data_IF_978581301150
#
_entry.id   IF_978581301150
#
_cell.length_a   1.000
_cell.length_b   1.000
_cell.length_c   1.000
_cell.angle_alpha   90.00
_cell.angle_beta   90.00
_cell.angle_gamma   90.00
#
_symmetry.space_group_name_H-M   'P 1'
#
loop_
_entity.id
_entity.type
_entity.pdbx_description
1 polymer ?
#
# COMPACT_ATOMS: atom_id res chain seq x y z
N UNK A 1 28.23 -36.83 -24.87
CA UNK A 1 28.19 -35.97 -24.25
C UNK A 1 27.23 -34.87 -24.82
N UNK A 2 26.05 -35.02 -23.54
CA UNK A 2 24.90 -33.97 -23.89
C UNK A 2 25.15 -32.62 -24.01
N UNK A 3 24.60 -32.16 -24.61
CA UNK A 3 24.83 -30.55 -24.59
C UNK A 3 24.06 -29.77 -23.53
N UNK A 4 23.87 -29.47 -22.48
CA UNK A 4 23.41 -28.95 -21.46
C UNK A 4 22.89 -27.48 -21.78
N UNK A 5 21.63 -27.60 -22.32
CA UNK A 5 20.54 -26.32 -23.02
C UNK A 5 21.34 -25.63 -22.01
N UNK A 6 21.49 -24.58 -22.53
CA UNK A 6 21.33 -23.02 -21.66
C UNK A 6 20.06 -22.54 -21.51
N UNK A 7 19.78 -22.53 -19.70
CA UNK A 7 18.53 -21.94 -19.96
C UNK A 7 18.39 -20.34 -20.05
N UNK A 8 17.14 -19.86 -20.75
CA UNK A 8 17.23 -18.81 -20.99
C UNK A 8 17.35 -17.87 -20.55
N UNK A 9 18.09 -16.73 -20.53
CA UNK A 9 18.21 -15.59 -19.55
C UNK A 9 16.58 -14.97 -19.15
N UNK A 10 16.22 -14.37 -18.24
CA UNK A 10 15.14 -13.79 -17.62
C UNK A 10 15.53 -12.56 -18.40
N UNK A 11 13.90 -11.94 -19.10
CA UNK A 11 13.97 -10.56 -19.64
C UNK A 11 13.68 -9.50 -18.62
N UNK A 12 14.19 -8.88 -18.52
CA UNK A 12 15.06 -7.14 -17.88
C UNK A 12 13.69 -6.50 -17.96
N UNK A 13 12.39 -6.73 -17.74
CA UNK A 13 11.24 -5.76 -17.67
C UNK A 13 10.48 -5.61 -16.42
N UNK A 14 9.69 -4.28 -16.27
CA UNK A 14 8.62 -4.34 -14.82
C UNK A 14 7.37 -5.48 -14.99
N UNK A 15 6.54 -5.44 -14.27
CA UNK A 15 5.84 -6.35 -14.23
C UNK A 15 4.75 -5.31 -14.87
N UNK A 16 3.08 -5.74 -15.99
CA UNK A 16 2.53 -5.01 -16.01
C UNK A 16 1.85 -4.46 -15.11
N UNK A 17 1.65 -2.83 -16.10
CA UNK A 17 1.45 -1.98 -14.86
C UNK A 17 2.18 -0.74 -13.84
N UNK A 18 3.28 -1.51 -13.71
CA UNK A 18 4.32 -1.30 -13.52
C UNK A 18 5.42 0.12 -14.18
N UNK A 19 6.13 1.02 -13.43
CA UNK A 19 7.13 1.67 -14.37
C UNK A 19 8.31 1.71 -13.25
N UNK A 20 9.63 2.49 -13.72
CA UNK A 20 10.60 2.70 -12.62
C UNK A 20 10.92 4.64 -13.48
N UNK A 21 11.00 5.54 -12.03
CA UNK A 21 11.32 6.19 -12.31
C UNK A 21 12.74 7.06 -11.97
N UNK A 22 13.49 7.65 -13.04
CA UNK A 22 14.45 7.92 -12.94
C UNK A 22 14.77 9.54 -12.93
N UNK A 23 15.83 10.09 -11.98
CA UNK A 23 16.54 11.60 -12.20
C UNK A 23 15.49 12.49 -11.74
N UNK A 24 15.24 13.10 -13.17
CA UNK A 24 14.13 14.20 -13.36
C UNK A 24 12.90 14.26 -12.82
N UNK A 25 11.99 12.73 -13.42
CA UNK A 25 11.10 12.18 -13.07
C UNK A 25 10.56 12.42 -11.45
N UNK A 26 11.94 12.13 -10.99
CA UNK A 26 11.84 11.83 -9.44
C UNK A 26 11.48 13.29 -9.13
N UNK A 27 12.83 13.62 -8.98
CA UNK A 27 12.84 14.83 -8.34
C UNK A 27 11.17 15.87 -8.65
N UNK A 28 10.66 16.08 -9.88
CA UNK A 28 9.55 16.50 -10.18
C UNK A 28 8.38 16.27 -9.72
N UNK A 29 8.17 14.96 -9.58
CA UNK A 29 7.33 14.27 -8.82
C UNK A 29 7.32 14.55 -7.03
N UNK A 30 8.59 14.78 -6.59
CA UNK A 30 8.82 14.98 -5.56
C UNK A 30 8.09 16.42 -4.46
N UNK A 31 8.85 17.48 -5.58
CA UNK A 31 8.40 19.28 -5.83
C UNK A 31 7.02 19.22 -5.50
N UNK A 32 5.97 18.38 -6.60
CA UNK A 32 4.53 18.20 -6.71
C UNK A 32 4.19 18.14 -5.49
N UNK A 33 4.45 16.80 -4.80
CA UNK A 33 3.65 16.15 -3.67
C UNK A 33 4.31 16.85 -2.35
N UNK A 34 5.45 17.67 -2.70
CA UNK A 34 5.91 18.60 -1.71
C UNK A 34 5.10 20.16 -1.19
N UNK A 35 4.93 20.75 -2.16
CA UNK A 35 3.64 21.61 -3.06
C UNK A 35 2.44 21.50 -2.13
N UNK A 36 1.95 19.83 -3.03
CA UNK A 36 0.12 19.65 -2.26
C UNK A 36 0.29 19.56 -0.85
N UNK A 37 1.67 19.39 -0.30
CA UNK A 37 1.65 19.34 1.29
C UNK A 37 0.94 20.15 2.04
N UNK A 38 2.41 21.19 1.41
CA UNK A 38 2.56 22.16 2.10
C UNK A 38 1.37 23.31 2.20
N UNK A 39 0.07 22.81 1.03
CA UNK A 39 -1.58 23.24 0.74
C UNK A 39 -2.11 22.72 2.37
N UNK A 40 -2.27 21.23 2.44
CA UNK A 40 -2.59 20.33 3.48
C UNK A 40 -1.98 21.44 5.09
N UNK A 41 -0.57 21.50 5.08
CA UNK A 41 -0.52 21.86 6.31
C UNK A 41 -0.96 23.00 7.01
N UNK A 42 -0.82 23.82 5.71
CA UNK A 42 -1.92 25.58 6.05
C UNK A 42 -3.30 25.53 6.30
N UNK A 43 -3.79 24.14 6.49
CA UNK A 43 -5.49 23.95 6.69
C UNK A 43 -5.28 23.12 7.76
N UNK A 44 -3.81 22.90 8.54
CA UNK A 44 -3.87 21.73 9.82
C UNK A 44 -4.07 20.41 9.73
N UNK A 45 -3.68 19.63 8.56
CA UNK A 45 -3.86 18.95 8.46
C UNK A 45 -2.13 18.43 8.30
N UNK A 46 -2.44 17.03 9.19
CA UNK A 46 -1.03 16.21 9.43
C UNK A 46 -0.70 15.21 8.39
N UNK A 47 0.89 14.56 8.24
CA UNK A 47 0.80 13.54 7.46
C UNK A 47 0.49 12.28 7.99
N UNK A 48 -0.09 11.34 7.32
CA UNK A 48 -0.18 9.53 7.73
C UNK A 48 0.51 8.84 6.59
N UNK A 49 1.36 8.41 6.75
CA UNK A 49 1.81 7.39 6.33
C UNK A 49 1.43 6.08 6.54
N UNK A 50 0.18 5.33 6.20
CA UNK A 50 0.03 4.10 7.23
C UNK A 50 0.97 2.64 6.24
N UNK A 51 0.92 1.42 7.37
CA UNK A 51 1.23 0.67 6.28
C UNK A 51 0.61 0.25 5.02
N UNK A 52 1.31 -0.63 3.47
CA UNK A 52 0.77 -0.88 2.28
C UNK A 52 0.14 -2.20 3.04
N UNK A 53 0.63 -2.88 3.65
CA UNK A 53 -0.05 -4.31 4.14
C UNK A 53 -0.87 -3.62 5.37
N UNK A 54 -2.18 -4.77 5.19
CA UNK A 54 -3.16 -4.59 6.52
C UNK A 54 -3.24 -5.96 7.04
N UNK A 55 -3.65 -6.14 8.15
CA UNK A 55 -4.87 -7.63 8.28
C UNK A 55 -5.82 -7.52 7.39
N UNK A 56 -6.38 -8.59 6.90
CA UNK A 56 -7.53 -8.69 6.20
C UNK A 56 -8.60 -8.63 7.28
N UNK A 57 -8.83 -8.56 8.37
CA UNK A 57 -9.64 -7.87 9.50
C UNK A 57 -9.16 -6.36 9.76
N UNK A 58 -8.44 -6.18 10.02
CA UNK A 58 -8.50 -4.24 9.78
C UNK A 58 -9.35 -3.56 8.82
N UNK A 59 -9.05 -4.72 7.60
CA UNK A 59 -9.86 -3.97 5.96
C UNK A 59 -11.39 -4.73 5.55
N UNK A 60 -12.23 -5.30 7.20
CA UNK A 60 -13.19 -5.09 6.90
C UNK A 60 -13.61 -6.40 6.43
N UNK A 61 -14.83 -6.46 5.47
CA UNK A 61 -15.75 -7.44 5.45
C UNK A 61 -14.99 -8.46 3.87
N UNK A 62 -13.89 -8.29 3.78
CA UNK A 62 -13.06 -8.80 2.85
C UNK A 62 -12.34 -10.15 3.06
N UNK A 63 -12.68 -10.58 4.26
CA UNK A 63 -12.14 -12.31 4.13
C UNK A 63 -12.52 -12.76 2.57
N UNK A 64 -11.57 -13.63 2.54
CA UNK A 64 -11.64 -14.13 0.58
C UNK A 64 -12.91 -15.48 1.39
N UNK A 65 -13.82 -15.13 0.81
CA UNK A 65 -14.88 -16.35 0.93
C UNK A 65 -14.40 -17.37 0.08
N UNK A 66 -14.40 -18.41 0.21
CA UNK A 66 -13.86 -19.68 -0.49
C UNK A 66 -14.19 -20.10 -1.45
N UNK A 67 -15.43 -19.29 -1.97
CA UNK A 67 -15.64 -19.34 -3.42
C UNK A 67 -16.07 -18.38 -4.17
N UNK A 68 -15.23 -17.22 -3.65
CA UNK A 68 -15.01 -16.22 -4.83
C UNK A 68 -14.04 -15.46 -4.36
N UNK A 69 -12.43 -16.11 -5.25
CA UNK A 69 -11.63 -15.43 -4.50
C UNK A 69 -11.51 -13.33 -5.08
N UNK A 70 -11.27 -12.89 -4.08
CA UNK A 70 -10.83 -11.19 -3.61
C UNK A 70 -10.86 -10.83 -5.13
N UNK A 71 -12.27 -10.54 -6.34
CA UNK A 71 -11.73 -9.52 -6.92
C UNK A 71 -11.50 -8.00 -6.50
N UNK A 72 -9.91 -7.27 -6.49
CA UNK A 72 -9.81 -6.23 -6.77
C UNK A 72 -8.77 -6.26 -5.60
N UNK A 73 -8.67 -7.40 -5.03
CA UNK A 73 -7.70 -7.36 -3.33
C UNK A 73 -6.79 -8.90 -3.52
N UNK A 74 -5.48 -8.11 -3.22
CA UNK A 74 -4.07 -8.98 -3.21
C UNK A 74 -4.24 -9.37 -1.76
N UNK A 75 -4.40 -10.82 -0.89
CA UNK A 75 -4.36 -11.74 -0.45
C UNK A 75 -3.71 -12.79 0.05
N UNK A 76 -2.75 -13.07 1.36
CA UNK A 76 -1.81 -14.19 1.29
C UNK A 76 -2.38 -14.47 2.95
N UNK A 77 -1.71 -15.61 3.03
CA UNK A 77 -1.67 -16.14 4.39
C UNK A 77 -0.44 -16.29 5.06
N UNK A 78 0.02 -16.21 5.88
CA UNK A 78 1.18 -15.95 6.58
C UNK A 78 1.45 -17.45 7.34
N UNK A 79 2.39 -18.18 6.58
CA UNK A 79 3.05 -19.36 7.40
C UNK A 79 1.62 -20.38 7.78
N UNK A 80 1.15 -20.66 6.55
CA UNK A 80 0.19 -21.99 6.75
C UNK A 80 -1.35 -21.63 7.47
N UNK A 81 -0.71 -21.27 8.99
CA UNK A 81 -2.11 -21.23 9.73
C UNK A 81 -2.18 -19.52 9.76
N UNK A 82 -1.15 -18.89 9.58
CA UNK A 82 -1.06 -17.38 10.34
C UNK A 82 -1.81 -16.73 9.92
N UNK A 83 -2.10 -15.60 9.96
CA UNK A 83 -2.71 -14.42 9.94
C UNK A 83 -2.95 -13.85 8.13
N UNK A 84 -3.92 -13.58 7.67
CA UNK A 84 -4.73 -13.25 6.55
C UNK A 84 -4.09 -12.10 6.53
N UNK A 85 -3.28 -11.66 5.56
CA UNK A 85 -2.33 -10.30 5.33
C UNK A 85 -3.24 -9.75 4.39
N UNK A 86 -3.15 -8.68 3.74
CA UNK A 86 -3.75 -8.09 2.37
C UNK A 86 -3.24 -6.43 2.02
N UNK A 87 -2.96 -6.50 0.54
CA UNK A 87 -2.62 -5.28 0.14
C UNK A 87 -3.75 -4.04 0.10
N UNK A 88 -3.49 -3.05 0.72
CA UNK A 88 -4.82 -1.88 0.83
C UNK A 88 -4.75 -1.85 -0.34
N UNK A 89 -5.95 -1.64 -0.43
CA UNK A 89 -7.06 -1.12 -1.92
C UNK A 89 -7.39 0.36 -1.75
N UNK A 90 -7.54 1.31 0.00
CA UNK A 90 -7.91 2.66 0.00
C UNK A 90 -6.96 3.08 0.86
N UNK A 91 -7.16 4.06 1.19
CA UNK A 91 -6.81 4.52 2.48
C UNK A 91 -7.23 5.21 3.70
N UNK A 92 -8.96 5.06 3.55
CA UNK A 92 -9.82 5.21 4.21
C UNK A 92 -9.94 3.99 5.91
N UNK A 93 -10.10 2.81 4.74
CA UNK A 93 -9.57 1.38 6.12
C UNK A 93 -8.66 1.76 6.84
N UNK A 94 -7.28 1.84 6.26
CA UNK A 94 -6.25 1.84 7.17
C UNK A 94 -6.73 3.18 8.11
N UNK A 95 -6.86 4.32 7.76
CA UNK A 95 -7.28 5.60 8.28
C UNK A 95 -7.99 5.12 10.19
N UNK A 96 -9.15 4.51 9.47
CA UNK A 96 -10.18 3.97 10.95
C UNK A 96 -9.26 3.29 11.83
N UNK A 97 -8.51 1.91 11.23
CA UNK A 97 -7.34 1.41 12.36
C UNK A 97 -6.30 2.18 12.59
N UNK A 98 -6.05 3.29 12.36
CA UNK A 98 -4.87 4.01 13.17
C UNK A 98 -5.46 4.67 14.07
N UNK A 99 -6.64 5.10 13.79
CA UNK A 99 -7.17 6.12 14.83
C UNK A 99 -7.95 5.28 15.77
N UNK A 100 -8.47 4.23 15.98
CA UNK A 100 -9.60 3.40 16.68
C UNK A 100 -7.79 2.73 17.40
N UNK A 101 -6.54 2.67 17.12
CA UNK A 101 -5.65 1.96 17.49
C UNK A 101 -4.32 3.48 18.95
N UNK A 102 -4.81 4.33 17.73
CA UNK A 102 -4.22 5.86 18.57
C UNK A 102 -4.74 6.56 19.01
N UNK A 103 -6.16 6.38 19.29
CA UNK A 103 -7.21 7.33 19.51
C UNK A 103 -6.60 8.09 20.60
N UNK A 104 -5.93 7.85 21.66
CA UNK A 104 -5.49 8.25 22.95
C UNK A 104 -4.73 9.26 22.46
N UNK A 105 -3.49 9.36 21.37
CA UNK A 105 -2.84 9.99 21.34
C UNK A 105 -2.37 10.69 20.04
N UNK A 106 -3.89 10.38 19.46
CA UNK A 106 -4.02 11.73 18.26
C UNK A 106 -5.06 13.04 18.58
N UNK A 107 -4.59 14.12 17.98
CA UNK A 107 -5.87 15.18 18.14
C UNK A 107 -7.15 15.23 18.12
N UNK A 108 -7.86 16.05 18.71
CA UNK A 108 -9.59 15.72 18.23
C UNK A 108 -10.12 17.06 18.00
N UNK A 109 -10.23 17.43 17.01
CA UNK A 109 -10.54 16.39 15.55
C UNK A 109 -9.20 16.37 15.03
N UNK A 110 -8.94 14.77 14.53
CA UNK A 110 -7.62 14.13 13.62
C UNK A 110 -8.09 14.76 12.44
N UNK A 111 -7.51 15.66 12.05
CA UNK A 111 -7.05 15.73 10.06
C UNK A 111 -5.59 15.17 9.58
N UNK A 112 -5.57 14.32 8.64
CA UNK A 112 -4.74 13.92 8.22
C UNK A 112 -4.87 13.87 6.39
N UNK A 113 -3.77 13.98 5.76
CA UNK A 113 -3.75 13.38 4.67
C UNK A 113 -2.85 12.39 4.42
N UNK A 114 -3.00 12.37 2.86
CA UNK A 114 -2.14 10.79 2.61
C UNK A 114 -1.66 10.98 1.36
N UNK A 115 -0.83 10.56 0.59
CA UNK A 115 -0.13 10.72 -0.55
C UNK A 115 0.22 9.39 -1.24
#
# INVERSE_FOLDING_TARGET
MAKVKKQPRPKAETPKGFRDYFGADVAERKAMLDRIAEVYYLYGFDALESSAVETVQALGKFLPDIDRPNDGVFAWQEDGDGDWLALRYDLTAPLARVYAQFRNDLPTPYRRYAM
#
